data_IF_770076379183
#
_entry.id   IF_770076379183
#
_cell.length_a   1.000
_cell.length_b   1.000
_cell.length_c   1.000
_cell.angle_alpha   90.00
_cell.angle_beta   90.00
_cell.angle_gamma   90.00
#
_symmetry.space_group_name_H-M   'P 1'
#
loop_
_entity.id
_entity.type
_entity.pdbx_description
1 polymer ?
#
# COMPACT_ATOMS: atom_id res chain seq x y z
N UNK A 1 -24.92 -13.26 34.52
CA UNK A 1 -24.01 -14.07 33.23
C UNK A 1 -24.25 -14.14 31.78
N UNK A 2 -23.99 -13.31 31.05
CA UNK A 2 -24.34 -13.08 29.82
C UNK A 2 -23.66 -14.26 28.77
N UNK A 3 -25.06 -14.66 27.98
CA UNK A 3 -24.82 -16.24 26.85
C UNK A 3 -24.24 -14.93 26.12
N UNK A 4 -23.25 -15.59 25.55
CA UNK A 4 -22.62 -15.11 24.20
C UNK A 4 -23.35 -15.98 23.30
N UNK A 5 -24.03 -15.36 22.19
CA UNK A 5 -25.24 -16.23 21.55
C UNK A 5 -24.42 -16.36 20.77
N UNK A 6 -24.22 -18.00 20.18
CA UNK A 6 -23.62 -18.39 19.25
C UNK A 6 -24.36 -17.91 17.83
N UNK A 7 -23.33 -17.32 16.61
CA UNK A 7 -24.15 -16.89 15.55
C UNK A 7 -24.84 -18.34 14.97
N UNK A 8 -25.93 -18.00 14.04
CA UNK A 8 -26.91 -18.89 13.47
C UNK A 8 -25.79 -19.47 12.27
N UNK A 9 -26.13 -20.63 12.40
CA UNK A 9 -25.72 -21.86 11.64
C UNK A 9 -25.79 -21.95 10.12
N UNK A 10 -27.31 -21.24 9.92
CA UNK A 10 -27.14 -20.43 8.58
C UNK A 10 -26.64 -19.68 7.78
N UNK A 11 -26.39 -18.46 8.98
CA UNK A 11 -24.95 -17.84 8.28
C UNK A 11 -24.06 -17.75 8.46
N UNK A 12 -23.34 -18.80 9.00
CA UNK A 12 -22.16 -19.42 9.05
C UNK A 12 -22.06 -20.17 7.59
N UNK A 13 -22.95 -20.93 7.49
CA UNK A 13 -22.80 -21.84 6.18
C UNK A 13 -23.25 -20.94 4.67
N UNK A 14 -23.80 -19.98 4.65
CA UNK A 14 -23.91 -18.43 3.33
C UNK A 14 -22.86 -17.87 3.37
N UNK A 15 -22.29 -17.80 4.52
CA UNK A 15 -20.79 -16.86 4.76
C UNK A 15 -19.85 -18.02 3.89
N UNK A 16 -19.56 -19.24 4.21
CA UNK A 16 -18.87 -20.22 3.78
C UNK A 16 -18.70 -20.34 2.05
N UNK A 17 -19.96 -20.60 1.30
CA UNK A 17 -20.09 -20.39 0.39
C UNK A 17 -19.84 -19.28 -0.38
N UNK A 18 -19.90 -17.90 -0.16
CA UNK A 18 -19.54 -16.18 -0.47
C UNK A 18 -18.07 -16.14 -0.49
N UNK A 19 -17.10 -17.50 0.74
CA UNK A 19 -15.70 -16.92 0.42
C UNK A 19 -15.17 -18.03 -0.55
N UNK A 20 -15.73 -19.13 -0.93
CA UNK A 20 -15.34 -20.63 -1.86
C UNK A 20 -15.54 -19.52 -3.25
N UNK A 21 -16.89 -19.27 -3.51
CA UNK A 21 -17.13 -18.57 -5.09
C UNK A 21 -15.90 -17.22 -4.93
N UNK A 22 -15.80 -16.53 -4.21
CA UNK A 22 -14.40 -15.49 -3.92
C UNK A 22 -13.15 -16.12 -4.56
N UNK A 23 -12.89 -17.24 -3.60
CA UNK A 23 -11.41 -17.61 -4.14
C UNK A 23 -11.67 -17.93 -5.57
N UNK A 24 -12.61 -19.24 -5.80
CA UNK A 24 -12.75 -19.43 -7.40
C UNK A 24 -12.56 -18.63 -8.45
N UNK A 25 -13.10 -17.42 -8.38
CA UNK A 25 -13.27 -15.76 -8.49
C UNK A 25 -11.87 -15.46 -9.07
N UNK A 26 -11.27 -14.86 -8.02
CA UNK A 26 -9.75 -14.43 -7.42
C UNK A 26 -8.93 -15.14 -8.42
N UNK A 27 -8.78 -16.52 -8.17
CA UNK A 27 -7.66 -17.73 -8.75
C UNK A 27 -7.87 -17.79 -10.35
N UNK A 28 -9.17 -17.10 -11.14
CA UNK A 28 -9.44 -17.29 -12.43
C UNK A 28 -8.25 -15.79 -12.87
N UNK A 29 -7.91 -14.86 -11.68
CA UNK A 29 -7.23 -14.07 -12.38
C UNK A 29 -5.38 -14.54 -12.64
N UNK A 30 -4.78 -14.27 -13.62
CA UNK A 30 -3.62 -14.45 -13.99
C UNK A 30 -2.40 -13.13 -13.92
N UNK A 31 -3.06 -12.52 -14.26
CA UNK A 31 -2.34 -11.50 -14.83
C UNK A 31 -2.85 -9.77 -13.87
N UNK A 32 -1.95 -9.18 -13.36
CA UNK A 32 -2.69 -7.99 -12.39
C UNK A 32 -3.62 -8.17 -11.42
N UNK A 33 -4.31 -6.79 -11.41
CA UNK A 33 -5.25 -7.23 -10.08
C UNK A 33 -6.49 -6.27 -10.54
N UNK A 34 -7.13 -6.08 -11.51
CA UNK A 34 -8.31 -5.01 -11.96
C UNK A 34 -9.46 -6.03 -11.49
N UNK A 35 -9.53 -7.31 -11.84
CA UNK A 35 -10.99 -8.15 -11.52
C UNK A 35 -10.38 -8.45 -10.10
N UNK A 36 -9.93 -8.67 -8.95
CA UNK A 36 -9.63 -9.17 -7.11
C UNK A 36 -10.02 -7.49 -7.34
N UNK A 37 -9.37 -6.40 -7.45
CA UNK A 37 -9.92 -5.06 -6.82
C UNK A 37 -11.57 -4.92 -7.66
N UNK A 38 -12.20 -5.15 -8.35
CA UNK A 38 -13.57 -5.55 -8.48
C UNK A 38 -14.21 -6.50 -8.16
N UNK A 39 -13.83 -7.19 -7.83
CA UNK A 39 -14.63 -8.46 -7.12
C UNK A 39 -14.72 -7.85 -5.48
N UNK A 40 -13.58 -7.10 -4.88
CA UNK A 40 -13.12 -6.40 -3.52
C UNK A 40 -14.68 -4.86 -3.89
N UNK A 41 -14.56 -4.40 -4.69
CA UNK A 41 -15.94 -3.48 -4.27
C UNK A 41 -17.16 -3.81 -4.48
N UNK A 42 -17.06 -5.43 -5.03
CA UNK A 42 -19.15 -5.89 -5.46
C UNK A 42 -18.92 -6.38 -3.82
N UNK A 43 -18.21 -7.10 -3.07
CA UNK A 43 -18.65 -7.38 -1.63
C UNK A 43 -18.45 -6.02 -0.87
N UNK A 44 -18.16 -4.99 -1.02
CA UNK A 44 -18.59 -3.39 -0.14
C UNK A 44 -19.46 -3.36 -0.37
N UNK A 45 -19.84 -3.20 -1.85
CA UNK A 45 -21.18 -2.81 -2.27
C UNK A 45 -22.55 -3.43 -1.62
N UNK A 46 -22.17 -4.80 -2.06
CA UNK A 46 -23.19 -5.90 -1.40
C UNK A 46 -23.40 -6.10 0.28
N UNK A 47 -22.45 -5.71 1.13
CA UNK A 47 -22.66 -6.68 2.13
C UNK A 47 -22.31 -5.59 2.97
N UNK A 48 -23.28 -5.35 4.26
CA UNK A 48 -22.72 -4.22 5.85
C UNK A 48 -21.12 -4.72 6.14
N UNK A 49 -20.31 -3.61 6.28
CA UNK A 49 -19.44 -3.43 6.63
C UNK A 49 -18.94 -4.44 7.74
N UNK A 50 -19.33 -4.93 8.67
CA UNK A 50 -19.14 -6.30 9.53
C UNK A 50 -18.79 -7.69 9.13
N UNK A 51 -19.57 -7.50 7.85
CA UNK A 51 -19.80 -9.03 7.44
C UNK A 51 -18.38 -9.32 6.11
N UNK A 52 -18.47 -7.70 5.54
CA UNK A 52 -17.37 -7.65 4.50
C UNK A 52 -15.99 -7.72 5.35
N UNK A 53 -15.78 -7.50 6.18
CA UNK A 53 -14.54 -7.75 7.06
C UNK A 53 -14.59 -8.78 7.55
N UNK A 54 -15.35 -9.92 7.93
CA UNK A 54 -16.21 -10.96 8.02
C UNK A 54 -15.03 -11.95 7.45
N UNK A 55 -15.68 -11.49 6.02
CA UNK A 55 -15.46 -12.32 4.94
C UNK A 55 -13.74 -12.07 4.17
N UNK A 56 -13.33 -11.14 4.37
CA UNK A 56 -12.27 -10.42 4.40
C UNK A 56 -11.21 -11.02 5.02
N UNK A 57 -11.46 -11.82 6.50
CA UNK A 57 -10.62 -11.96 7.50
C UNK A 57 -10.13 -13.76 7.06
N UNK A 58 -11.64 -14.18 6.52
CA UNK A 58 -11.65 -15.67 5.84
C UNK A 58 -10.62 -15.90 4.45
N UNK A 59 -11.27 -14.85 3.93
CA UNK A 59 -10.51 -14.77 2.72
C UNK A 59 -8.56 -15.07 2.69
N UNK A 60 -8.37 -13.96 3.63
CA UNK A 60 -6.46 -13.65 4.34
C UNK A 60 -6.62 -15.05 5.03
N UNK A 61 -7.41 -15.78 5.25
CA UNK A 61 -6.65 -17.29 5.85
C UNK A 61 -6.44 -18.35 4.93
N UNK A 62 -6.92 -18.13 3.73
CA UNK A 62 -6.60 -19.44 2.59
C UNK A 62 -5.08 -18.73 2.27
N UNK A 63 -4.51 -20.28 1.59
CA UNK A 63 -3.52 -20.22 0.77
C UNK A 63 -3.05 -19.29 -0.66
N UNK A 64 -4.35 -19.22 -1.33
CA UNK A 64 -4.35 -18.54 -2.43
C UNK A 64 -3.98 -17.80 -2.33
N UNK A 65 -2.91 -16.66 -3.04
CA UNK A 65 -2.38 -15.15 -2.49
C UNK A 65 -3.36 -14.02 -3.29
N UNK A 66 -4.23 -15.02 -4.45
CA UNK A 66 -5.18 -14.15 -4.64
C UNK A 66 -6.42 -13.54 -4.27
N UNK A 67 -6.39 -14.38 -3.46
CA UNK A 67 -7.93 -14.48 -2.35
C UNK A 67 -7.46 -13.32 -1.09
N UNK A 68 -5.60 -13.59 -0.67
CA UNK A 68 -5.89 -13.25 0.61
C UNK A 68 -4.92 -11.37 -0.20
N UNK A 69 -4.99 -11.16 -1.63
CA UNK A 69 -5.08 -10.03 -2.10
C UNK A 69 -6.34 -9.47 -2.30
N UNK A 70 -7.48 -9.77 -2.24
CA UNK A 70 -9.04 -9.91 -2.84
C UNK A 70 -9.18 -9.12 -1.17
N UNK A 71 -8.60 -10.21 0.03
CA UNK A 71 -9.22 -9.46 1.60
C UNK A 71 -8.32 -7.95 1.52
N UNK A 72 -7.31 -7.72 1.01
CA UNK A 72 -6.47 -6.54 1.33
C UNK A 72 -6.91 -5.95 0.77
N UNK A 73 -7.65 -5.66 -0.06
CA UNK A 73 -8.76 -4.55 -1.29
C UNK A 73 -9.67 -4.30 -0.52
N UNK A 74 -10.59 -5.41 0.58
CA UNK A 74 -11.16 -5.08 1.22
C UNK A 74 -11.22 -4.05 2.50
N UNK A 75 -9.87 -4.73 2.80
CA UNK A 75 -9.55 -4.05 3.99
C UNK A 75 -9.14 -2.48 3.88
N UNK A 76 -8.50 -3.02 2.65
CA UNK A 76 -8.08 -1.05 1.92
C UNK A 76 -9.45 -0.01 1.69
N UNK A 77 -10.86 -0.81 1.56
CA UNK A 77 -11.78 -0.41 1.43
C UNK A 77 -12.63 0.68 2.67
N UNK A 78 -12.17 -0.11 4.21
CA UNK A 78 -12.83 0.19 4.75
C UNK A 78 -11.30 1.08 5.78
N UNK A 79 -10.05 0.98 5.36
CA UNK A 79 -8.94 1.27 6.51
C UNK A 79 -9.05 2.84 7.02
N UNK A 80 -10.48 3.58 6.20
CA UNK A 80 -10.10 5.12 6.58
C UNK A 80 -11.37 5.34 7.46
N UNK A 81 -12.23 4.26 7.84
CA UNK A 81 -13.14 4.60 8.44
C UNK A 81 -13.09 3.97 9.58
N UNK A 82 -12.61 2.61 9.37
CA UNK A 82 -12.34 1.50 10.79
C UNK A 82 -10.83 1.39 11.32
N UNK A 83 -10.74 1.65 12.20
CA UNK A 83 -9.25 1.65 13.18
C UNK A 83 -8.62 0.04 12.65
N UNK A 84 -9.75 -0.92 12.72
CA UNK A 84 -9.64 -2.13 12.70
C UNK A 84 -9.39 -2.64 11.34
N UNK A 85 -9.68 -2.26 10.75
CA UNK A 85 -9.24 -2.35 9.12
C UNK A 85 -7.73 -1.50 8.52
N UNK A 86 -7.32 -0.77 9.10
CA UNK A 86 -6.52 -0.05 9.12
C UNK A 86 -5.06 -0.86 9.74
N UNK A 87 -5.29 -1.54 10.91
CA UNK A 87 -4.16 -2.39 11.76
C UNK A 87 -4.15 -3.83 11.24
N UNK A 88 -5.25 -4.21 10.85
CA UNK A 88 -4.88 -5.52 10.14
C UNK A 88 -4.21 -5.37 8.95
N UNK A 89 -4.17 -4.34 7.93
CA UNK A 89 -2.96 -4.23 6.78
C UNK A 89 -1.60 -3.83 7.75
N UNK A 90 -1.72 -3.27 8.41
CA UNK A 90 -0.41 -2.81 9.04
C UNK A 90 0.37 -3.75 9.98
N UNK A 91 -0.22 -4.90 10.76
CA UNK A 91 -0.13 -5.81 11.95
C UNK A 91 -0.07 -7.68 11.11
N UNK A 92 -1.08 -7.17 9.97
CA UNK A 92 -1.00 -8.89 9.75
C UNK A 92 -0.80 -8.96 7.86
N UNK A 93 -1.16 -7.78 6.90
CA UNK A 93 -1.32 -8.36 5.48
C UNK A 93 0.15 -7.44 5.17
N UNK A 94 0.79 -6.66 5.94
CA UNK A 94 2.44 -6.28 6.09
C UNK A 94 3.16 -7.80 5.89
N UNK A 95 3.11 -8.23 7.14
CA UNK A 95 3.76 -9.87 7.26
C UNK A 95 3.49 -11.20 5.74
N UNK A 96 2.75 -10.55 5.01
CA UNK A 96 2.77 -11.44 4.05
C UNK A 96 3.69 -11.86 3.04
N UNK A 97 4.26 -12.98 2.99
CA UNK A 97 5.23 -12.84 2.16
C UNK A 97 5.18 -12.78 0.18
N UNK A 98 4.27 -13.35 0.04
CA UNK A 98 3.50 -13.05 -1.42
C UNK A 98 3.58 -11.61 -2.03
N UNK A 99 4.47 -11.44 -2.90
CA UNK A 99 4.88 -9.99 -3.63
C UNK A 99 3.63 -9.34 -4.07
N UNK A 100 2.96 -10.36 -4.24
CA UNK A 100 1.29 -10.03 -5.02
C UNK A 100 0.09 -8.83 -4.10
N UNK A 101 0.62 -9.67 -2.61
CA UNK A 101 0.01 -9.39 -1.23
C UNK A 101 0.17 -8.34 -1.05
N UNK A 102 1.94 -7.78 -1.49
CA UNK A 102 2.14 -6.29 -0.61
C UNK A 102 2.11 -5.58 -1.75
N UNK A 103 1.79 -5.31 -3.20
CA UNK A 103 1.55 -4.59 -4.27
C UNK A 103 -0.05 -4.31 -3.65
N UNK A 104 -0.44 -5.05 -3.17
CA UNK A 104 -2.53 -5.11 -2.57
C UNK A 104 -1.88 -3.91 -1.60
N UNK A 105 -1.48 -4.76 -0.83
CA UNK A 105 -1.63 -3.45 0.49
C UNK A 105 -0.42 -1.94 -0.03
N UNK A 106 0.39 -1.76 -0.57
CA UNK A 106 0.70 -0.66 -1.39
C UNK A 106 -0.80 -0.17 -1.78
N UNK A 107 -1.33 -0.34 -2.71
CA UNK A 107 -2.57 0.34 -2.94
C UNK A 107 -4.02 0.13 -2.14
N UNK A 108 -4.08 -0.74 -0.78
CA UNK A 108 -4.63 -0.14 0.27
C UNK A 108 -4.64 1.20 0.88
N UNK A 109 -3.06 1.46 1.14
CA UNK A 109 -2.66 2.49 2.26
C UNK A 109 -2.86 3.67 1.40
N UNK A 110 -2.74 3.24 -0.24
CA UNK A 110 -3.00 4.89 -0.94
C UNK A 110 -4.58 5.71 -1.36
N UNK A 111 -5.77 4.04 -0.65
CA UNK A 111 -6.57 3.99 -0.80
C UNK A 111 -6.90 4.39 0.26
N UNK A 112 -6.78 4.28 1.44
CA UNK A 112 -6.76 5.02 3.09
C UNK A 112 -6.61 6.71 3.10
N UNK A 113 -5.38 6.75 2.24
CA UNK A 113 -5.17 8.41 1.97
C UNK A 113 -6.08 8.99 1.34
N UNK A 114 -6.17 8.68 0.11
CA UNK A 114 -7.86 9.01 -0.90
C UNK A 114 -8.83 9.04 0.38
N UNK A 115 -8.78 8.79 1.36
CA UNK A 115 -10.26 8.14 2.09
C UNK A 115 -10.24 9.44 3.19
N UNK A 116 -9.07 9.62 3.49
CA UNK A 116 -9.26 10.35 4.98
C UNK A 116 -8.66 11.48 4.48
N UNK A 117 -8.10 11.94 3.45
CA UNK A 117 -7.31 12.93 2.94
C UNK A 117 -5.96 12.73 3.16
N UNK A 118 -4.98 13.50 2.09
CA UNK A 118 -3.83 13.27 2.24
C UNK A 118 -2.88 14.09 3.00
N UNK A 119 -3.24 15.21 3.14
CA UNK A 119 -2.83 15.96 3.99
C UNK A 119 -3.19 15.26 5.91
N UNK A 120 -4.23 14.95 5.99
CA UNK A 120 -4.81 14.51 7.17
C UNK A 120 -3.83 12.42 7.56
N UNK A 121 -3.87 12.42 6.13
CA UNK A 121 -2.65 11.17 6.41
C UNK A 121 -1.15 11.40 6.51
N UNK A 122 -0.59 12.64 6.81
CA UNK A 122 0.89 12.48 6.76
C UNK A 122 1.12 11.88 8.09
N UNK A 123 0.44 12.17 9.50
CA UNK A 123 1.13 11.60 10.51
C UNK A 123 1.04 9.91 10.20
N UNK A 124 0.26 9.01 9.87
CA UNK A 124 0.19 7.70 9.95
C UNK A 124 1.40 7.27 8.51
N UNK A 125 1.38 8.27 7.57
CA UNK A 125 2.30 8.05 6.08
C UNK A 125 3.84 8.18 7.05
N UNK A 126 3.99 9.07 7.74
CA UNK A 126 5.19 9.28 9.05
C UNK A 126 5.36 7.45 9.66
N UNK A 127 4.40 7.81 10.44
CA UNK A 127 4.44 6.13 11.52
C UNK A 127 4.76 5.32 10.57
N UNK A 128 4.09 4.90 9.92
CA UNK A 128 4.39 3.71 8.61
C UNK A 128 5.75 4.13 7.86
N UNK A 129 6.47 4.97 7.67
CA UNK A 129 7.43 5.00 7.08
C UNK A 129 8.95 5.15 8.09
N UNK A 130 8.62 5.26 9.66
CA UNK A 130 9.16 4.60 10.44
C UNK A 130 9.29 3.30 11.01
N UNK A 131 8.23 2.26 9.91
CA UNK A 131 8.17 1.16 11.00
C UNK A 131 9.54 0.22 10.70
N UNK A 132 9.59 -1.04 11.75
CA UNK A 132 10.27 -1.66 11.64
C UNK A 132 10.92 -2.73 10.56
N UNK A 133 9.53 -2.71 9.42
CA UNK A 133 9.46 -3.87 8.72
C UNK A 133 9.13 -3.03 7.10
N UNK A 134 10.45 -3.59 6.71
CA UNK A 134 10.18 -3.03 5.30
C UNK A 134 9.71 -3.04 4.31
N UNK A 135 8.67 -4.18 4.29
CA UNK A 135 7.20 -4.21 3.81
C UNK A 135 6.53 -2.93 4.09
N UNK A 136 6.28 -2.22 5.28
CA UNK A 136 5.24 -1.48 5.69
C UNK A 136 6.00 0.09 4.89
N UNK A 137 7.07 0.14 5.15
CA UNK A 137 7.63 1.75 4.47
C UNK A 137 7.46 1.38 3.08
N UNK A 138 7.37 0.12 2.18
CA UNK A 138 7.32 0.17 1.13
C UNK A 138 5.97 0.36 0.76
N UNK A 139 5.31 -0.10 1.48
CA UNK A 139 3.78 -0.13 0.82
C UNK A 139 3.32 1.54 0.98
N UNK A 140 4.09 2.26 2.00
CA UNK A 140 3.86 3.67 1.61
C UNK A 140 4.67 4.41 0.47
N UNK A 141 5.63 4.29 -0.02
CA UNK A 141 6.63 4.49 -1.04
C UNK A 141 6.20 4.29 -2.11
N UNK A 142 5.50 2.93 -2.51
CA UNK A 142 4.93 2.41 -3.77
C UNK A 142 3.32 2.78 -3.95
N UNK A 143 2.67 2.49 -2.62
CA UNK A 143 1.63 3.06 -2.83
C UNK A 143 1.04 4.75 -2.89
N UNK A 144 1.75 5.79 -3.07
CA UNK A 144 1.53 6.81 -3.37
C UNK A 144 2.26 7.14 -4.27
N UNK A 145 2.81 6.18 -4.87
CA UNK A 145 4.01 6.65 -6.34
C UNK A 145 2.65 6.87 -7.71
N UNK A 146 2.63 7.63 -7.95
CA UNK A 146 3.57 8.97 -8.66
C UNK A 146 3.05 10.13 -7.37
N UNK A 147 3.93 10.60 -6.11
CA UNK A 147 3.33 11.64 -5.23
C UNK A 147 2.57 12.53 -5.43
N UNK A 148 3.82 12.96 -6.55
CA UNK A 148 2.66 14.80 -7.03
C UNK A 148 1.28 14.40 -7.84
N UNK A 149 1.37 13.73 -8.00
CA UNK A 149 -0.02 13.24 -8.99
C UNK A 149 -1.04 13.25 -7.49
N UNK A 150 -1.00 12.56 -6.32
CA UNK A 150 -2.09 13.49 -5.02
C UNK A 150 -2.28 14.72 -5.11
N UNK A 151 -3.15 15.16 -5.08
CA UNK A 151 -3.45 16.42 -4.94
C UNK A 151 -2.82 17.57 -3.83
N UNK A 152 -2.76 17.21 -2.50
CA UNK A 152 -1.83 17.53 -1.05
C UNK A 152 -0.57 17.41 -2.07
N UNK A 153 0.03 16.61 -2.31
CA UNK A 153 1.95 16.39 -2.34
C UNK A 153 2.03 17.15 -4.01
N UNK A 154 0.86 17.31 -4.62
CA UNK A 154 0.88 18.42 -6.24
C UNK A 154 1.40 19.69 -5.48
N UNK A 155 0.58 20.05 -4.60
CA UNK A 155 0.30 21.60 -3.99
C UNK A 155 1.67 21.98 -3.09
N UNK A 156 2.39 20.46 -2.30
CA UNK A 156 3.53 20.72 -1.67
C UNK A 156 4.31 19.56 -1.92
N UNK A 157 4.71 19.81 -2.32
CA UNK A 157 6.28 18.69 -3.49
C UNK A 157 7.18 18.31 -2.38
N UNK A 158 7.56 19.50 -1.58
CA UNK A 158 8.78 19.53 -1.02
C UNK A 158 8.46 18.83 0.10
N UNK A 159 7.35 18.63 0.94
CA UNK A 159 6.61 17.63 1.59
C UNK A 159 6.62 16.01 1.20
N UNK A 160 6.50 15.72 0.19
CA UNK A 160 6.82 14.46 -0.42
C UNK A 160 8.39 13.86 -0.75
N UNK A 161 9.09 14.60 -0.92
CA UNK A 161 10.64 14.36 -1.23
C UNK A 161 11.05 14.35 0.21
N UNK A 162 10.94 15.61 1.53
CA UNK A 162 11.60 15.17 2.46
C UNK A 162 11.16 13.72 3.17
N UNK A 163 9.26 13.19 3.02
CA UNK A 163 9.23 12.10 3.63
C UNK A 163 10.03 11.02 3.07
N UNK A 164 10.46 11.49 1.59
CA UNK A 164 11.20 10.02 1.15
C UNK A 164 12.23 10.11 1.73
N UNK A 165 13.04 11.31 1.88
CA UNK A 165 14.00 11.58 2.48
C UNK A 165 14.98 11.41 3.93
N UNK A 166 13.84 10.71 4.34
CA UNK A 166 14.09 9.91 5.17
C UNK A 166 14.63 8.26 5.53
N UNK A 167 14.45 7.91 4.52
CA UNK A 167 14.71 6.57 3.73
C UNK A 167 15.83 6.33 2.97
N UNK A 168 16.79 7.35 3.05
CA UNK A 168 17.87 7.71 1.77
C UNK A 168 18.58 6.51 2.20
N UNK A 169 18.74 6.25 3.86
CA UNK A 169 20.13 5.11 3.83
C UNK A 169 19.25 3.99 4.26
N UNK A 170 17.82 3.22 3.99
CA UNK A 170 17.48 2.44 4.80
C UNK A 170 18.11 0.86 4.34
N UNK A 171 17.99 0.34 4.89
CA UNK A 171 19.00 -0.75 5.35
C UNK A 171 18.31 -2.02 4.21
N UNK A 172 16.79 -1.78 3.65
CA UNK A 172 16.54 -2.65 2.06
C UNK A 172 16.70 -2.18 1.43
N UNK A 173 17.29 -2.69 0.38
CA UNK A 173 17.38 -2.26 -0.85
C UNK A 173 16.08 -2.33 -1.76
N UNK A 174 15.20 -2.95 -1.69
CA UNK A 174 13.94 -3.18 -1.83
C UNK A 174 13.30 -1.45 -1.55
N UNK A 175 13.54 -1.30 -0.26
CA UNK A 175 12.93 0.42 -0.25
C UNK A 175 13.35 1.40 -0.68
N UNK A 176 14.75 0.91 -0.80
CA UNK A 176 15.75 2.28 -1.17
C UNK A 176 15.46 2.33 -2.90
N UNK A 177 15.30 1.08 -3.59
CA UNK A 177 14.90 1.49 -4.86
C UNK A 177 13.25 1.92 -5.68
N UNK A 178 12.55 2.10 -3.99
CA UNK A 178 10.71 2.29 -4.48
C UNK A 178 10.93 3.94 -3.79
N UNK A 179 12.05 3.94 -2.99
CA UNK A 179 12.17 5.71 -2.92
C UNK A 179 13.04 6.76 -3.73
N UNK A 180 13.95 6.07 -4.70
CA UNK A 180 14.62 5.93 -5.86
C UNK A 180 13.58 6.35 -7.08
N UNK A 181 12.83 5.42 -7.51
CA UNK A 181 11.65 5.19 -8.33
C UNK A 181 10.84 6.50 -8.32
N UNK A 182 10.34 7.13 -7.00
CA UNK A 182 9.64 8.11 -6.27
C UNK A 182 9.95 9.26 -6.10
N UNK A 183 11.26 9.36 -6.17
CA UNK A 183 12.30 10.79 -6.51
C UNK A 183 12.76 11.05 -8.09
N UNK A 184 12.75 9.73 -8.78
CA UNK A 184 12.52 10.05 -10.11
C UNK A 184 11.27 10.56 -10.63
N UNK A 185 10.37 10.40 -9.64
CA UNK A 185 9.22 10.80 -10.86
C UNK A 185 8.70 11.97 -10.34
N UNK A 186 9.24 12.56 -9.26
CA UNK A 186 8.74 13.30 -8.98
C UNK A 186 9.95 14.66 -9.55
N UNK A 187 11.42 14.05 -9.97
CA UNK A 187 11.96 15.11 -10.39
C UNK A 187 11.58 15.66 -12.28
N UNK A 188 10.66 14.81 -12.69
CA UNK A 188 10.11 14.85 -14.12
C UNK A 188 9.39 15.92 -14.22
N UNK A 189 8.93 16.73 -12.64
CA UNK A 189 8.37 17.74 -13.00
C UNK A 189 8.80 19.10 -12.15
N UNK A 190 9.78 18.49 -11.13
CA UNK A 190 10.46 19.69 -9.93
C UNK A 190 11.80 19.12 -10.24
N UNK A 191 12.44 19.25 -10.91
CA UNK A 191 13.84 18.98 -11.19
C UNK A 191 15.05 19.68 -9.85
N UNK A 192 14.72 20.52 -9.92
CA UNK A 192 15.39 21.97 -9.30
C UNK A 192 15.34 21.45 -7.67
N UNK A 193 13.96 21.56 -7.18
CA UNK A 193 13.32 20.99 -5.89
C UNK A 193 14.20 19.18 -5.58
N UNK A 194 14.21 18.50 -6.41
CA UNK A 194 14.90 17.08 -6.15
C UNK A 194 16.19 17.21 -5.90
N UNK A 195 16.90 18.02 -7.18
CA UNK A 195 18.24 18.08 -7.11
C UNK A 195 19.12 18.81 -5.94
N UNK A 196 18.29 20.18 -5.14
CA UNK A 196 18.57 20.63 -4.32
C UNK A 196 18.74 19.89 -2.79
N UNK A 197 17.83 18.55 -2.56
CA UNK A 197 17.88 18.35 -1.88
C UNK A 197 18.77 16.66 -2.03
N UNK A 198 19.10 16.11 -3.33
CA UNK A 198 20.17 15.13 -3.56
C UNK A 198 21.27 16.18 -2.84
N UNK A 199 21.65 17.24 -3.38
CA UNK A 199 23.11 17.98 -3.38
C UNK A 199 23.57 17.37 -1.77
N UNK A 200 22.63 17.93 -0.74
CA UNK A 200 23.13 17.83 0.63
C UNK A 200 23.39 16.30 0.80
N UNK A 201 23.17 15.38 -0.01
CA UNK A 201 23.30 13.95 0.78
C UNK A 201 24.67 13.29 0.76
N UNK A 202 24.79 12.65 1.49
CA UNK A 202 26.28 11.82 1.48
C UNK A 202 26.58 10.79 0.66
N UNK A 203 26.94 11.35 -0.23
CA UNK A 203 27.32 9.76 -1.71
C UNK A 203 28.39 9.08 -0.93
N UNK A 204 29.01 8.91 0.03
CA UNK A 204 30.02 8.21 0.36
C UNK A 204 29.31 7.03 1.16
N UNK A 205 28.25 7.09 1.36
CA UNK A 205 27.50 6.02 2.08
C UNK A 205 27.17 5.29 0.65
N UNK A 206 27.21 4.31 0.45
CA UNK A 206 26.63 3.44 -0.52
C UNK A 206 25.48 3.07 -1.31
N UNK A 207 24.73 2.98 0.41
CA UNK A 207 22.83 3.10 0.09
C UNK A 207 22.29 4.37 -0.43
N UNK A 208 23.20 5.59 0.07
CA UNK A 208 22.63 6.49 -0.53
C UNK A 208 22.57 6.76 -1.80
N UNK A 209 24.66 6.46 -2.47
CA UNK A 209 24.78 6.56 -3.80
C UNK A 209 23.91 5.61 -5.20
N UNK A 210 23.82 4.52 -4.51
CA UNK A 210 22.33 4.00 -4.65
C UNK A 210 21.19 5.08 -5.36
N UNK A 211 20.56 5.38 -4.16
CA UNK A 211 19.49 6.12 -4.67
C UNK A 211 19.78 7.26 -5.86
N UNK A 212 20.48 7.54 -5.35
CA UNK A 212 21.12 9.52 -6.18
C UNK A 212 21.44 9.22 -7.81
N UNK A 213 22.27 7.15 -8.17
CA UNK A 213 22.60 6.70 -9.10
C UNK A 213 20.93 6.70 -9.62
N UNK A 214 20.10 6.43 -9.26
CA UNK A 214 18.46 5.84 -9.55
C UNK A 214 17.90 7.05 -10.38
N UNK A 215 17.65 8.41 -9.42
CA UNK A 215 17.54 9.41 -10.08
C UNK A 215 17.81 9.75 -11.08
N UNK A 216 19.33 9.98 -11.26
CA UNK A 216 19.95 10.50 -12.14
C UNK A 216 20.10 9.41 -13.56
N UNK A 217 19.12 8.44 -13.32
CA UNK A 217 19.26 7.62 -14.86
C UNK A 217 18.76 8.35 -15.90
N UNK A 218 18.00 9.01 -15.95
CA UNK A 218 16.70 9.21 -16.67
C UNK A 218 17.62 10.53 -17.44
N UNK A 219 18.51 11.37 -16.79
CA UNK A 219 19.37 13.06 -17.53
C UNK A 219 19.89 12.21 -18.84
N UNK A 220 20.60 10.82 -18.36
CA UNK A 220 21.40 10.53 -20.22
C UNK A 220 20.77 10.22 -21.33
N UNK A 221 19.77 9.91 -21.24
CA UNK A 221 18.84 9.71 -22.12
C UNK A 221 18.04 11.04 -23.30
N UNK A 222 17.96 12.14 -22.65
CA UNK A 222 17.42 13.29 -23.46
C UNK A 222 18.66 14.30 -23.88
N UNK A 223 19.30 13.75 -23.90
CA UNK A 223 20.61 14.58 -24.10
C UNK A 223 21.69 14.29 -25.34
N UNK A 224 20.86 12.50 -25.77
CA UNK A 224 21.40 11.99 -27.11
C UNK A 224 20.54 12.18 -28.43
#
# INVERSE_FOLDING_TARGET
MNMIETPDSNVLQGCMNIVDQLIQRASQTQRGFADIRKAAQEVVATHAPPDSLSIAAALFSTETHQARMLATFIFGEYAGTDESALHFLHMIVSRDPDWHVQEGLAKAFDRYCATVGYQQAVPVIELWLADEYPTVRRAVTEGLRVWTSRPYFCDQPLVAVRLLAQLRDDESEYVRTSVGNALRDISKHHPDLVTSVLKEWDCSDPRIAYIHKLVNRVTRKTQG
#
